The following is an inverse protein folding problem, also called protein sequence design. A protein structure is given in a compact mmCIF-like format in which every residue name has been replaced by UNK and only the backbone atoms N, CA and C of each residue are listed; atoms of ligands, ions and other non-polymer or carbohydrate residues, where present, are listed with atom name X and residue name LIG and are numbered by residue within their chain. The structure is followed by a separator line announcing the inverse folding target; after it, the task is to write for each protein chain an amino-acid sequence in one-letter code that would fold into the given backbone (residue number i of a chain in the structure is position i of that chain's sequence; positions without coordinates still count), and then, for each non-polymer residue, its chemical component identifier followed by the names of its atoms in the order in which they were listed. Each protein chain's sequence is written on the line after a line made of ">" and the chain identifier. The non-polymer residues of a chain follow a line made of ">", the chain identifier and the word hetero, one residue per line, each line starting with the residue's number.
data_IF_798859246620
#
_entry.id   IF_798859246620
#
_cell.length_a   1.000
_cell.length_b   1.000
_cell.length_c   1.000
_cell.angle_alpha   90.00
_cell.angle_beta   90.00
_cell.angle_gamma   90.00
#
_symmetry.space_group_name_H-M   'P 1'
#
loop_
_entity.id
_entity.type
_entity.pdbx_description
1 polymer ?
#
# COMPACT_ATOMS: atom_id res chain seq x y z
N UNK A 1 -2.66 4.54 17.12
CA UNK A 1 -3.87 5.63 17.24
C UNK A 1 -4.95 4.88 16.74
N UNK A 2 -5.79 4.68 17.71
CA UNK A 2 -7.13 3.90 17.75
C UNK A 2 -8.48 4.63 16.55
N UNK A 3 -7.98 5.93 16.64
CA UNK A 3 -9.38 6.81 15.81
C UNK A 3 -8.34 7.17 14.81
N UNK A 4 -7.81 6.84 13.98
CA UNK A 4 -7.15 7.60 12.78
C UNK A 4 -8.65 7.50 11.59
N UNK A 5 -8.42 8.85 11.18
CA UNK A 5 -8.86 8.96 9.75
C UNK A 5 -8.59 9.11 8.79
N UNK A 6 -7.07 9.26 8.74
CA UNK A 6 -6.05 10.10 7.48
C UNK A 6 -5.27 9.03 7.12
N UNK A 7 -5.94 8.88 5.54
CA UNK A 7 -5.00 7.58 5.35
C UNK A 7 -3.36 7.57 4.96
N UNK A 8 -2.80 8.86 4.59
CA UNK A 8 -1.24 8.90 4.76
C UNK A 8 -0.98 9.56 5.92
N UNK A 9 -1.38 9.08 7.09
CA UNK A 9 -0.85 9.34 8.58
C UNK A 9 -1.40 7.35 9.05
N UNK A 10 -1.65 6.92 8.07
CA UNK A 10 -2.35 4.98 8.93
C UNK A 10 -1.08 4.59 8.90
N UNK A 11 -1.01 3.49 9.92
CA UNK A 11 0.39 2.33 9.92
C UNK A 11 -0.27 1.48 9.14
N UNK A 12 0.89 0.27 9.04
CA UNK A 12 1.21 0.06 7.90
C UNK A 12 -0.23 -1.12 7.96
N UNK A 13 -0.47 -1.59 9.03
CA UNK A 13 -1.56 -2.68 8.69
C UNK A 13 -3.16 -2.13 8.57
N UNK A 14 -3.40 -1.20 8.59
CA UNK A 14 -4.50 -0.03 8.41
C UNK A 14 -4.77 0.65 7.58
N UNK A 15 -3.30 0.80 6.77
CA UNK A 15 -3.12 1.96 5.84
C UNK A 15 -4.62 1.12 4.56
N UNK A 16 -4.19 -0.24 4.63
CA UNK A 16 -5.14 -1.20 3.46
C UNK A 16 -6.26 -1.33 3.28
N UNK A 17 -6.96 -0.85 4.93
CA UNK A 17 -8.09 -0.56 4.62
C UNK A 17 -8.81 0.61 4.21
N UNK A 18 -8.25 1.48 4.45
CA UNK A 18 -8.39 3.35 3.83
C UNK A 18 -7.78 3.04 2.07
N UNK A 19 -6.98 1.87 1.44
CA UNK A 19 -7.46 1.88 0.10
C UNK A 19 -8.37 0.97 -0.69
N UNK A 20 -8.69 0.01 0.19
CA UNK A 20 -9.98 -0.88 0.49
C UNK A 20 -11.54 -0.46 -0.13
N UNK A 21 -11.24 0.32 0.67
CA UNK A 21 -12.57 1.25 0.69
C UNK A 21 -12.77 2.50 -0.10
N UNK A 22 -11.84 2.52 -1.04
CA UNK A 22 -11.67 4.10 -1.78
C UNK A 22 -11.85 2.88 -3.37
N UNK A 23 -11.14 2.45 -3.21
CA UNK A 23 -11.44 1.32 -4.56
C UNK A 23 -12.89 0.80 -4.47
N UNK A 24 -13.43 0.17 -3.56
CA UNK A 24 -14.87 -0.32 -3.52
C UNK A 24 -15.96 0.90 -4.07
N UNK A 25 -15.55 2.23 -3.71
CA UNK A 25 -16.27 3.67 -3.98
C UNK A 25 -16.02 3.61 -5.51
N UNK A 26 -14.71 3.68 -6.15
CA UNK A 26 -14.41 4.10 -7.41
C UNK A 26 -15.25 3.03 -8.27
N UNK A 27 -15.27 1.81 -7.72
CA UNK A 27 -15.83 0.27 -8.83
C UNK A 27 -17.64 1.11 -8.87
N UNK A 28 -18.23 1.20 -7.69
CA UNK A 28 -19.62 1.68 -7.61
C UNK A 28 -19.96 2.58 -8.12
N UNK A 29 -18.96 3.73 -8.30
CA UNK A 29 -19.36 4.90 -8.97
C UNK A 29 -18.84 4.61 -10.62
N UNK A 30 -18.20 3.54 -10.64
CA UNK A 30 -17.93 3.67 -12.65
C UNK A 30 -19.33 2.68 -12.94
N UNK A 31 -19.24 1.69 -12.24
CA UNK A 31 -20.42 1.00 -12.53
C UNK A 31 -21.72 1.22 -12.80
N UNK A 32 -22.00 2.16 -12.35
CA UNK A 32 -22.96 3.06 -11.88
C UNK A 32 -24.25 2.46 -10.63
N UNK A 33 -23.25 1.91 -9.90
CA UNK A 33 -24.01 1.27 -8.34
C UNK A 33 -23.99 2.18 -7.36
N UNK A 34 -23.67 3.29 -7.79
CA UNK A 34 -23.48 4.35 -6.94
C UNK A 34 -23.86 5.70 -7.07
N UNK A 35 -24.49 6.56 -6.63
CA UNK A 35 -24.41 7.64 -7.19
C UNK A 35 -24.06 8.94 -5.79
N UNK A 36 -23.24 9.56 -6.83
CA UNK A 36 -22.20 10.73 -6.39
C UNK A 36 -22.83 11.22 -4.98
N UNK A 37 -23.91 11.48 -5.16
CA UNK A 37 -24.78 12.00 -3.86
C UNK A 37 -24.58 11.32 -2.40
N UNK A 38 -24.44 10.09 -2.62
CA UNK A 38 -24.44 8.84 -1.84
C UNK A 38 -22.59 8.47 -1.33
N UNK A 39 -21.65 9.35 -1.89
CA UNK A 39 -19.94 8.51 -1.77
C UNK A 39 -20.06 9.46 -0.12
N UNK A 40 -20.82 10.59 0.39
CA UNK A 40 -20.36 10.66 1.21
C UNK A 40 -21.01 9.83 2.83
N UNK A 41 -21.91 9.52 2.47
CA UNK A 41 -22.79 7.96 3.07
C UNK A 41 -21.95 7.35 3.23
N UNK A 42 -21.70 6.58 2.13
CA UNK A 42 -21.07 4.72 1.84
C UNK A 42 -19.81 5.38 2.74
N UNK A 43 -18.78 6.32 2.30
CA UNK A 43 -17.39 6.61 2.83
C UNK A 43 -17.49 6.15 4.28
N UNK A 44 -18.61 7.46 5.33
CA UNK A 44 -18.25 7.17 6.55
C UNK A 44 -18.62 5.71 7.27
N UNK A 45 -19.94 5.02 6.31
CA UNK A 45 -20.44 3.83 6.37
C UNK A 45 -19.00 2.78 6.91
N UNK A 46 -18.00 2.76 5.55
CA UNK A 46 -16.64 2.04 5.24
C UNK A 46 -16.14 1.74 5.91
N UNK A 47 -15.62 3.78 6.66
CA UNK A 47 -15.06 3.67 7.60
C UNK A 47 -14.70 3.09 9.00
N UNK A 48 -16.55 2.89 9.51
CA UNK A 48 -17.05 2.49 10.60
C UNK A 48 -16.80 0.84 10.44
N UNK A 49 -17.14 0.40 9.51
CA UNK A 49 -17.45 -1.29 9.08
C UNK A 49 -15.88 -1.58 9.13
N UNK A 50 -14.57 -1.17 8.68
CA UNK A 50 -13.16 -1.44 8.50
C UNK A 50 -12.47 -0.97 9.46
N UNK A 51 -12.68 -0.54 9.62
CA UNK A 51 -11.48 0.76 10.92
C UNK A 51 -12.09 0.81 12.10
N UNK A 52 -13.49 0.95 12.28
CA UNK A 52 -14.26 1.14 13.65
C UNK A 52 -14.13 2.96 13.80
N UNK A 53 -14.08 3.45 12.95
CA UNK A 53 -14.05 4.96 13.24
C UNK A 53 -14.93 5.64 12.07
N UNK A 54 -15.23 6.96 12.80
CA UNK A 54 -16.60 7.32 11.34
C UNK A 54 -15.79 8.93 11.48
N UNK A 55 -16.03 10.04 9.99
CA UNK A 55 -15.54 11.20 10.35
C UNK A 55 -16.70 12.26 10.70
N UNK A 56 -16.31 13.07 11.22
CA UNK A 56 -17.44 13.99 11.48
C UNK A 56 -17.54 15.18 10.81
N UNK A 57 -16.64 15.43 9.82
CA UNK A 57 -16.98 15.90 8.41
C UNK A 57 -16.32 15.67 7.34
N UNK A 58 -16.86 16.10 6.21
CA UNK A 58 -16.47 15.71 4.81
C UNK A 58 -14.68 15.79 4.39
N UNK A 59 -13.81 16.86 5.02
CA UNK A 59 -12.88 17.51 5.23
C UNK A 59 -12.06 16.06 5.42
N UNK A 60 -12.05 15.17 6.58
CA UNK A 60 -11.49 14.04 6.75
C UNK A 60 -12.58 12.58 6.84
N UNK A 61 -13.33 13.13 5.86
CA UNK A 61 -14.31 12.18 4.98
C UNK A 61 -13.37 12.26 3.77
N UNK A 62 -14.89 12.33 2.99
CA UNK A 62 -14.82 11.82 1.30
C UNK A 62 -13.78 12.68 0.26
N UNK A 63 -13.61 13.88 1.05
CA UNK A 63 -12.73 14.73 0.43
C UNK A 63 -11.20 14.69 1.15
N UNK A 64 -11.14 14.16 1.67
CA UNK A 64 -9.66 13.42 2.60
C UNK A 64 -8.63 13.95 1.40
N UNK A 65 -8.40 13.25 -0.13
CA UNK A 65 -7.69 13.08 -0.74
C UNK A 65 -8.17 13.58 -1.88
N UNK A 66 -7.01 14.07 -3.07
CA UNK A 66 -7.22 15.16 -4.23
C UNK A 66 -7.60 14.16 -4.98
N UNK A 67 -7.22 12.85 -5.25
CA UNK A 67 -7.41 11.91 -6.65
C UNK A 67 -8.51 12.26 -7.57
N UNK A 68 -10.01 12.18 -6.96
CA UNK A 68 -11.27 12.43 -7.07
C UNK A 68 -11.39 13.27 -8.22
N UNK A 69 -10.31 14.94 -7.40
CA UNK A 69 -10.17 16.23 -7.85
C UNK A 69 -9.71 16.33 -9.19
N UNK A 70 -8.91 15.45 -8.94
CA UNK A 70 -7.85 15.30 -10.55
C UNK A 70 -7.94 14.45 -11.37
N UNK A 71 -9.27 13.83 -11.22
CA UNK A 71 -9.59 12.74 -12.23
C UNK A 71 -8.91 11.51 -12.22
N UNK A 72 -8.12 11.14 -11.29
CA UNK A 72 -7.34 10.14 -11.05
C UNK A 72 -7.83 8.85 -10.45
N UNK A 73 -9.18 8.07 -10.93
CA UNK A 73 -10.18 7.04 -11.05
C UNK A 73 -8.77 5.82 -11.01
N UNK A 74 -9.22 5.16 -10.11
CA UNK A 74 -8.33 3.71 -10.21
C UNK A 74 -7.22 3.48 -9.76
N UNK A 75 -6.59 4.55 -9.16
CA UNK A 75 -5.43 4.82 -8.69
C UNK A 75 -5.21 4.40 -7.43
N UNK A 76 -5.75 4.02 -6.63
CA UNK A 76 -5.67 3.95 -4.79
C UNK A 76 -5.52 2.43 -5.24
N UNK A 77 -5.77 1.20 -5.90
CA UNK A 77 -5.14 0.37 -5.91
C UNK A 77 -3.67 0.02 -5.81
N UNK A 78 -2.95 1.25 -6.66
CA UNK A 78 -1.76 0.92 -6.91
C UNK A 78 -0.95 1.54 -5.48
N UNK A 79 -1.44 1.78 -4.46
CA UNK A 79 -0.77 1.99 -3.47
C UNK A 79 -0.71 0.87 -2.42
N UNK A 80 -1.82 0.40 -2.47
CA UNK A 80 -1.56 -1.63 -2.01
C UNK A 80 -0.79 -2.25 -2.09
N UNK A 81 -0.90 -2.35 -3.68
CA UNK A 81 0.00 -3.28 -4.88
C UNK A 81 2.03 -2.79 -4.54
N UNK A 82 1.75 -1.50 -4.55
CA UNK A 82 3.07 -0.94 -4.26
C UNK A 82 3.83 -1.60 -2.70
N UNK A 83 3.03 -1.69 -1.32
CA UNK A 83 3.34 -2.12 -0.38
C UNK A 83 3.82 -3.48 -0.33
N UNK A 84 3.07 -4.01 -1.34
CA UNK A 84 2.93 -5.80 -1.51
C UNK A 84 4.33 -5.96 -2.42
N UNK A 85 4.57 -5.06 -3.43
CA UNK A 85 5.96 -4.95 -3.86
C UNK A 85 6.81 -4.39 -3.75
N UNK A 86 6.96 -3.74 -2.53
CA UNK A 86 8.01 -3.41 -1.53
C UNK A 86 8.71 -4.51 -0.97
N UNK A 87 7.56 -5.24 -0.56
CA UNK A 87 7.77 -6.17 0.41
C UNK A 87 8.49 -7.28 -0.17
N UNK A 88 7.94 -7.74 -1.50
CA UNK A 88 8.88 -8.51 -2.11
C UNK A 88 10.22 -8.53 -3.00
N UNK A 89 10.55 -7.64 -3.21
CA UNK A 89 11.18 -6.49 -3.50
C UNK A 89 12.78 -6.47 -1.84
N UNK A 90 11.94 -6.12 -1.31
CA UNK A 90 13.00 -5.97 0.03
C UNK A 90 13.30 -7.61 0.76
N UNK A 91 12.76 -8.61 0.93
CA UNK A 91 12.60 -9.84 1.10
C UNK A 91 14.07 -10.81 -0.10
N UNK A 92 13.98 -10.33 -1.82
CA UNK A 92 14.72 -10.45 -2.38
C UNK A 92 15.84 -10.06 -2.06
N UNK A 93 16.14 -8.65 -1.92
CA UNK A 93 17.37 -8.07 -1.75
C UNK A 93 18.14 -8.64 -0.35
N UNK A 94 17.45 -8.87 1.10
CA UNK A 94 18.40 -9.21 1.78
C UNK A 94 18.60 -10.70 1.81
N UNK A 95 18.21 -11.46 0.79
CA UNK A 95 18.44 -12.77 0.43
C UNK A 95 20.14 -12.68 -0.22
N UNK A 96 20.14 -11.75 -1.47
CA UNK A 96 21.35 -11.66 -1.90
C UNK A 96 22.43 -10.72 -0.93
N UNK A 97 21.95 -9.68 -0.23
CA UNK A 97 22.73 -8.80 0.36
C UNK A 97 22.99 -9.15 1.91
N UNK A 98 23.81 -9.81 1.72
CA UNK A 98 24.76 -10.18 3.30
C UNK A 98 24.79 -8.81 4.57
N UNK A 99 23.77 -9.08 5.12
CA UNK A 99 23.36 -8.25 6.31
C UNK A 99 23.13 -6.91 6.03
N UNK A 100 21.94 -7.13 5.28
CA UNK A 100 21.08 -5.64 4.83
C UNK A 100 20.84 -5.35 6.15
N UNK A 101 20.17 -5.89 7.17
CA UNK A 101 19.26 -5.28 7.98
C UNK A 101 20.79 -4.56 8.93
N UNK A 102 21.36 -4.88 9.44
CA UNK A 102 22.87 -4.44 9.75
C UNK A 102 23.31 -3.46 9.48
N UNK A 103 23.25 -3.15 7.76
CA UNK A 103 24.30 -2.06 7.18
C UNK A 103 22.50 -0.79 7.39
N UNK A 104 21.49 -0.72 7.27
CA UNK A 104 20.26 -0.13 7.38
C UNK A 104 20.69 0.49 9.08
N UNK A 105 20.77 -0.25 10.05
CA UNK A 105 20.96 0.42 11.07
C UNK A 105 22.33 1.28 11.20
N UNK A 106 23.05 1.00 10.45
CA UNK A 106 24.68 1.64 10.31
C UNK A 106 23.84 3.20 9.46
N UNK A 107 22.99 2.93 9.17
CA UNK A 107 22.81 4.03 7.78
C UNK A 107 23.42 3.93 6.61
N UNK A 108 23.84 2.62 6.29
CA UNK A 108 24.53 2.73 5.05
C UNK A 108 23.44 1.60 3.99
N UNK A 109 23.38 2.54 2.98
CA UNK A 109 22.00 2.06 1.86
C UNK A 109 22.91 2.11 0.55
N UNK A 110 23.40 1.57 0.07
CA UNK A 110 24.67 1.94 -1.21
C UNK A 110 23.87 0.60 -1.55
N UNK A 111 24.54 -0.29 -0.78
CA UNK A 111 24.33 -2.12 -1.60
C UNK A 111 22.61 -1.99 -2.17
N UNK A 112 21.58 -1.88 -1.23
CA UNK A 112 20.39 -1.30 -1.13
C UNK A 112 19.86 -0.68 -2.55
N UNK A 113 20.31 0.27 -2.35
CA UNK A 113 20.15 1.52 -3.70
C UNK A 113 20.96 0.81 -4.91
N UNK A 114 22.00 0.15 -5.01
CA UNK A 114 22.68 -0.65 -6.45
C UNK A 114 21.65 -1.87 -7.15
N UNK A 115 21.08 -2.34 -5.61
CA UNK A 115 20.28 -3.60 -6.08
C UNK A 115 19.21 -3.37 -6.81
N UNK A 116 18.24 -2.19 -5.78
CA UNK A 116 17.12 -1.46 -6.65
C UNK A 116 17.40 -0.80 -7.60
N UNK A 117 18.60 -0.38 -8.24
CA UNK A 117 19.01 0.13 -9.40
C UNK A 117 19.27 -0.74 -10.27
N UNK A 118 20.22 -1.55 -10.26
CA UNK A 118 19.93 -3.08 -11.19
C UNK A 118 18.73 -3.23 -11.59
N UNK A 119 17.89 -3.70 -10.77
CA UNK A 119 16.93 -5.15 -10.84
C UNK A 119 15.62 -4.04 -11.24
N UNK A 120 15.46 -3.01 -10.81
CA UNK A 120 14.15 -1.92 -10.90
C UNK A 120 14.21 -0.89 -11.86
N UNK A 121 15.53 0.00 -11.04
CA UNK A 121 15.03 1.65 -11.43
C UNK A 121 15.69 1.60 -13.05
N UNK A 122 16.75 0.59 -13.18
CA UNK A 122 17.25 0.85 -14.70
C UNK A 122 16.58 0.14 -15.74
N UNK A 123 15.52 -0.26 -15.40
CA UNK A 123 14.22 -0.99 -16.58
C UNK A 123 13.34 0.43 -16.93
N UNK A 124 13.29 1.44 -16.78
CA UNK A 124 11.90 2.21 -16.73
C UNK A 124 10.95 1.48 -16.92
N UNK A 125 10.43 2.03 -17.71
CA UNK A 125 8.94 1.37 -18.58
C UNK A 125 8.80 0.59 -19.38
N UNK A 126 10.58 -0.08 -19.33
CA UNK A 126 10.97 -1.28 -19.82
C UNK A 126 9.86 -2.74 -20.26
N UNK A 127 9.81 -3.17 -18.87
CA UNK A 127 8.60 -4.33 -18.13
C UNK A 127 7.36 -3.88 -17.76
N UNK A 128 6.26 -4.43 -18.03
CA UNK A 128 5.24 -4.45 -17.47
C UNK A 128 5.45 -4.89 -15.99
N UNK A 129 5.09 -4.72 -14.89
CA UNK A 129 4.64 -4.39 -13.10
C UNK A 129 5.18 -6.55 -13.36
N UNK A 130 4.30 -7.04 -13.59
CA UNK A 130 4.46 -8.62 -13.20
C UNK A 130 5.92 -8.93 -13.71
N UNK A 131 6.27 -8.59 -15.35
CA UNK A 131 7.54 -9.16 -15.72
C UNK A 131 8.51 -8.34 -14.96
N UNK A 132 8.63 -7.19 -14.38
CA UNK A 132 9.80 -6.72 -13.60
C UNK A 132 9.94 -7.20 -12.43
N UNK A 133 8.71 -7.74 -11.75
CA UNK A 133 9.47 -8.56 -10.43
C UNK A 133 9.50 -9.68 -11.04
N UNK A 134 9.11 -10.58 -11.48
CA UNK A 134 9.80 -12.03 -12.00
C UNK A 134 11.24 -11.79 -12.64
N UNK A 135 11.50 -11.17 -13.17
CA UNK A 135 13.04 -10.34 -13.32
C UNK A 135 13.68 -9.79 -12.42
N UNK A 136 13.36 -9.48 -11.76
CA UNK A 136 13.74 -8.49 -10.24
C UNK A 136 14.46 -9.86 -8.89
N UNK A 137 13.00 -10.27 -9.10
CA UNK A 137 13.07 -11.22 -7.76
C UNK A 137 12.95 -12.85 -8.14
N UNK A 138 12.93 -13.38 -9.50
CA UNK A 138 12.65 -14.86 -9.61
C UNK A 138 11.31 -15.53 -9.31
N UNK A 139 10.48 -14.86 -9.20
CA UNK A 139 8.88 -15.85 -8.59
C UNK A 139 8.18 -14.05 -9.35
N UNK A 140 7.07 -15.17 -9.20
CA UNK A 140 5.61 -14.03 -9.96
C UNK A 140 5.30 -12.93 -8.21
N UNK A 141 4.84 -11.70 -9.18
CA UNK A 141 4.10 -11.21 -8.12
C UNK A 141 2.62 -11.45 -7.05
N UNK A 142 3.21 -11.70 -5.44
CA UNK A 142 2.60 -12.33 -4.67
C UNK A 142 2.52 -11.00 -3.48
N UNK A 143 1.66 -11.81 -2.58
CA UNK A 143 1.53 -11.13 -1.55
C UNK A 143 1.66 -11.45 -0.20
N UNK A 144 2.14 -12.90 -0.40
CA UNK A 144 2.90 -13.68 1.09
C UNK A 144 4.07 -12.52 1.77
N UNK A 145 4.85 -12.34 0.88
CA UNK A 145 6.26 -11.43 2.03
C UNK A 145 5.62 -10.48 2.70
N UNK A 146 4.41 -9.56 2.14
CA UNK A 146 3.61 -8.76 2.90
C UNK A 146 3.19 -9.27 3.76
N UNK A 147 2.73 -9.99 3.98
CA UNK A 147 1.74 -10.91 5.11
C UNK A 147 2.84 -11.44 5.78
N UNK A 148 3.78 -12.04 5.36
CA UNK A 148 5.36 -12.27 6.22
C UNK A 148 5.70 -11.91 7.08
N UNK A 149 6.11 -10.38 6.18
CA UNK A 149 6.63 -9.29 7.01
C UNK A 149 5.41 -8.70 8.19
N UNK A 150 4.67 -8.34 7.73
CA UNK A 150 3.25 -7.80 8.73
C UNK A 150 3.24 -8.66 9.51
N UNK A 151 3.07 -9.99 9.76
CA UNK A 151 2.81 -11.26 11.04
C UNK A 151 4.28 -11.05 11.78
N UNK A 152 4.98 -11.64 11.04
CA UNK A 152 6.56 -11.48 12.06
C UNK A 152 6.89 -9.66 12.35
N UNK A 153 6.58 -8.56 11.97
CA UNK A 153 6.49 -7.22 13.12
C UNK A 153 5.38 -7.12 13.94
N UNK A 154 4.38 -7.23 13.88
CA UNK A 154 3.09 -7.28 14.34
C UNK A 154 3.37 -8.08 15.65
N UNK A 155 3.86 -9.33 15.37
CA UNK A 155 3.38 -10.74 16.06
C UNK A 155 4.79 -9.47 17.23
N UNK A 156 5.63 -10.02 16.69
CA UNK A 156 7.07 -9.56 17.80
C UNK A 156 5.92 -7.95 18.71
N UNK A 157 5.95 -7.23 17.95
CA UNK A 157 5.76 -5.85 18.57
C UNK A 157 4.50 -6.42 19.62
N UNK A 158 3.40 -6.45 19.46
CA UNK A 158 2.26 -6.63 19.72
C UNK A 158 2.48 -8.49 21.49
N UNK A 159 3.46 -9.20 20.91
CA UNK A 159 3.39 -10.37 21.31
C UNK A 159 1.88 -11.30 20.90
N UNK A 160 1.43 -11.22 19.71
CA UNK A 160 0.24 -12.19 19.47
C UNK A 160 0.99 -13.77 19.05
#
# INVERSE_FOLDING_TARGET
>A
YPDNLIRVEADELTYHMHIILRFEIERDLISGDLDVSEVPAVWNDRMAEYLGVRPEGAGEGCLQDIHWTHGNFGYFPTYSLGSVLAAQLYASAAEEIGGLEGQIREGEFDALHEWLTENVHRHGCRYETDDLVREATGEAFTADHFLEYARRKFGDLYEL
#
